data_IF_734520328832
#
_entry.id   IF_734520328832
#
_cell.length_a   1.000
_cell.length_b   1.000
_cell.length_c   1.000
_cell.angle_alpha   90.00
_cell.angle_beta   90.00
_cell.angle_gamma   90.00
#
_symmetry.space_group_name_H-M   'P 1'
#
loop_
_entity.id
_entity.type
_entity.pdbx_description
1 polymer ?
#
# COMPACT_ATOMS: atom_id res chain seq x y z
N UNK A 1 -15.34 13.73 12.78
CA UNK A 1 -14.21 13.10 11.84
C UNK A 1 -14.47 11.78 12.43
N UNK A 2 -15.18 10.37 11.33
CA UNK A 2 -14.39 8.85 12.16
C UNK A 2 -13.40 8.97 11.88
N UNK A 3 -12.95 8.06 12.88
CA UNK A 3 -11.31 7.57 12.54
C UNK A 3 -11.81 5.38 11.60
N UNK A 4 -11.02 6.21 10.43
CA UNK A 4 -10.32 4.62 9.68
C UNK A 4 -10.60 3.23 10.03
N UNK A 5 -9.18 3.55 11.00
CA UNK A 5 -8.48 2.74 11.88
C UNK A 5 -7.68 3.08 13.49
N UNK A 6 -8.25 2.61 14.38
CA UNK A 6 -7.58 2.92 15.90
C UNK A 6 -7.20 1.74 16.29
N UNK A 7 -5.94 1.98 17.13
CA UNK A 7 -4.94 1.00 17.67
C UNK A 7 -5.46 1.52 18.98
N UNK A 8 -5.30 0.73 20.37
CA UNK A 8 -5.28 0.49 21.28
C UNK A 8 -4.37 -0.37 22.17
N UNK A 9 -3.42 0.50 22.72
CA UNK A 9 -2.24 -0.40 23.40
C UNK A 9 -1.95 -1.53 22.72
N UNK A 10 -2.18 -1.96 21.59
CA UNK A 10 -1.71 -3.26 20.34
C UNK A 10 -0.19 -4.00 20.83
N UNK A 11 -0.08 -4.86 20.98
CA UNK A 11 1.32 -5.33 21.04
C UNK A 11 0.79 -6.76 20.13
N UNK A 12 1.61 -6.88 19.82
CA UNK A 12 2.27 -8.74 18.78
C UNK A 12 3.50 -9.53 19.47
N UNK A 13 3.21 -10.93 19.53
CA UNK A 13 4.37 -11.55 20.35
C UNK A 13 4.28 -12.91 19.07
N UNK A 14 5.44 -13.19 18.92
CA UNK A 14 5.22 -14.34 18.16
C UNK A 14 6.67 -15.45 18.64
N UNK A 15 6.04 -16.39 19.51
CA UNK A 15 6.71 -17.04 20.37
C UNK A 15 6.85 -16.59 21.75
N UNK A 16 8.22 -16.29 21.59
CA UNK A 16 8.75 -15.53 23.43
C UNK A 16 9.19 -14.07 22.46
N UNK A 17 9.36 -13.91 21.33
CA UNK A 17 9.90 -12.23 20.61
C UNK A 17 8.39 -11.75 20.86
N UNK A 18 8.50 -10.36 21.71
CA UNK A 18 7.45 -9.33 21.76
C UNK A 18 8.19 -8.47 20.33
N UNK A 19 7.37 -7.99 19.19
CA UNK A 19 7.76 -7.45 18.11
C UNK A 19 7.01 -6.16 17.87
N UNK A 20 5.72 -6.20 18.52
CA UNK A 20 5.36 -5.05 18.87
C UNK A 20 4.72 -4.90 20.65
N UNK A 21 5.32 -3.48 21.60
CA UNK A 21 4.85 -3.17 22.53
C UNK A 21 3.83 -1.65 22.55
N UNK A 22 2.54 -1.73 23.02
CA UNK A 22 1.99 -0.44 23.57
C UNK A 22 1.85 0.60 22.48
N UNK A 23 1.37 -0.31 20.73
CA UNK A 23 0.93 0.82 20.19
C UNK A 23 -0.12 1.36 19.73
N UNK A 24 -0.13 2.55 20.03
CA UNK A 24 -1.80 3.15 19.67
C UNK A 24 -1.58 4.33 19.05
N UNK A 25 -2.57 4.04 17.88
CA UNK A 25 -2.13 5.21 16.54
C UNK A 25 -3.59 5.37 16.04
N UNK A 26 -3.61 6.29 14.81
CA UNK A 26 -5.16 6.50 14.36
C UNK A 26 -5.11 6.55 13.22
N UNK A 27 -5.92 6.29 12.38
CA UNK A 27 -5.98 6.54 10.80
C UNK A 27 -7.01 7.07 10.84
N UNK A 28 -6.71 8.45 10.39
CA UNK A 28 -8.47 9.55 9.58
C UNK A 28 -8.02 10.05 8.12
N UNK A 29 -8.72 10.14 7.43
CA UNK A 29 -9.55 10.35 6.30
C UNK A 29 -8.04 11.50 6.10
N UNK A 30 -7.80 11.83 4.70
CA UNK A 30 -7.40 12.92 4.07
C UNK A 30 -5.75 13.12 5.40
N UNK A 31 -5.21 12.03 5.78
CA UNK A 31 -4.02 12.03 6.92
C UNK A 31 -3.17 11.20 5.93
N UNK A 32 -1.69 11.60 5.89
CA UNK A 32 -0.81 10.85 6.12
C UNK A 32 -0.06 10.52 7.04
N UNK A 33 0.12 9.28 7.55
CA UNK A 33 1.31 8.94 8.49
C UNK A 33 2.02 8.01 8.13
N UNK A 34 3.58 8.07 8.57
CA UNK A 34 4.46 7.74 7.98
C UNK A 34 5.21 7.23 9.43
N UNK A 35 5.69 5.84 8.68
CA UNK A 35 5.79 4.45 9.86
C UNK A 35 8.00 5.02 9.39
N UNK A 36 8.57 5.65 10.40
CA UNK A 36 9.91 5.50 10.05
C UNK A 36 10.98 4.89 11.50
N UNK A 37 12.22 3.94 10.77
CA UNK A 37 12.36 3.10 11.36
C UNK A 37 13.68 2.43 11.32
N UNK A 38 14.40 1.61 11.71
CA UNK A 38 15.12 0.86 11.32
C UNK A 38 14.66 -0.99 10.76
N UNK A 39 15.34 -1.53 9.96
CA UNK A 39 14.98 -2.96 9.41
C UNK A 39 14.76 -3.95 11.22
N UNK A 40 13.32 -4.56 11.06
CA UNK A 40 13.44 -5.36 12.39
C UNK A 40 12.93 -4.82 13.45
N UNK A 41 12.38 -3.20 13.27
CA UNK A 41 11.36 -2.49 14.17
C UNK A 41 9.82 -2.91 14.24
N UNK A 42 9.69 -4.03 14.03
CA UNK A 42 8.24 -4.12 12.98
C UNK A 42 6.94 -3.37 12.68
N UNK A 43 7.86 -2.94 11.89
CA UNK A 43 6.91 -1.80 10.64
C UNK A 43 5.92 -2.69 9.99
N UNK A 44 6.50 -3.67 9.64
CA UNK A 44 5.78 -4.96 8.76
C UNK A 44 4.76 -5.23 9.22
N UNK A 45 4.91 -5.84 10.27
CA UNK A 45 4.32 -6.26 11.68
C UNK A 45 2.97 -5.41 11.73
N UNK A 46 3.09 -3.91 12.00
CA UNK A 46 2.15 -2.97 12.19
C UNK A 46 1.17 -2.51 11.13
N UNK A 47 2.27 -2.88 9.97
CA UNK A 47 1.08 -2.69 8.44
C UNK A 47 0.44 -4.35 8.35
N UNK A 48 0.81 -5.32 8.49
CA UNK A 48 -0.22 -6.42 8.91
C UNK A 48 -1.35 -6.48 9.92
N UNK A 49 -1.11 -5.88 10.71
CA UNK A 49 -2.26 -6.01 11.86
C UNK A 49 -2.95 -4.70 11.08
N UNK A 50 -2.43 -3.46 11.29
CA UNK A 50 -3.52 -2.64 10.09
C UNK A 50 -4.34 -3.23 8.77
N UNK A 51 -4.01 -3.94 8.45
CA UNK A 51 -4.68 -4.91 6.87
C UNK A 51 -5.24 -5.71 7.48
N UNK A 52 -5.41 -6.19 9.02
CA UNK A 52 -6.07 -7.30 9.36
C UNK A 52 -5.39 -9.24 8.91
N UNK A 53 -4.12 -8.60 8.29
CA UNK A 53 -3.69 -10.04 8.29
C UNK A 53 -3.06 -10.83 9.43
N UNK A 54 -2.51 -9.92 10.79
CA UNK A 54 -2.45 -10.59 12.44
C UNK A 54 -3.33 -9.66 13.01
N UNK A 55 -3.48 -10.78 13.63
CA UNK A 55 -4.33 -10.28 15.04
C UNK A 55 -3.18 -10.02 16.02
N UNK A 56 -3.91 -8.98 17.03
CA UNK A 56 -3.25 -8.11 18.24
C UNK A 56 -2.84 -9.48 18.84
N UNK A 57 -1.80 -9.50 19.69
CA UNK A 57 -1.88 -10.23 21.32
C UNK A 57 -2.18 -9.83 22.61
N UNK A 58 -2.28 -8.24 22.47
CA UNK A 58 -2.43 -7.73 23.36
C UNK A 58 -3.50 -6.26 22.55
N UNK A 59 -4.26 -5.61 23.68
CA UNK A 59 -5.03 -4.11 22.91
C UNK A 59 -5.92 -4.74 22.17
N UNK A 60 -6.70 -3.28 21.49
CA UNK A 60 -7.76 -3.68 20.59
C UNK A 60 -7.50 -2.84 19.18
N UNK A 61 -7.89 -3.58 18.02
CA UNK A 61 -8.24 -2.61 16.79
C UNK A 61 -9.42 -2.27 16.25
N UNK A 62 -9.66 -1.26 16.32
CA UNK A 62 -11.24 -0.89 15.39
C UNK A 62 -10.56 -0.51 14.28
N UNK A 63 -11.85 -0.83 13.42
CA UNK A 63 -12.05 -0.56 12.29
C UNK A 63 -13.12 -0.01 11.71
N UNK A 64 -13.49 1.00 10.99
CA UNK A 64 -14.41 1.15 10.29
C UNK A 64 -15.26 0.22 9.29
N UNK A 65 -16.47 0.07 9.15
CA UNK A 65 -17.13 -1.11 8.94
C UNK A 65 -17.09 -1.13 7.38
N UNK A 66 -16.68 -2.22 6.67
CA UNK A 66 -16.47 -1.93 5.22
C UNK A 66 -15.37 -1.21 4.76
N UNK A 67 -14.45 -0.80 5.42
CA UNK A 67 -13.12 -0.46 5.03
C UNK A 67 -12.62 -0.99 3.58
N UNK A 68 -11.93 0.03 2.28
CA UNK A 68 -11.68 -0.14 1.13
C UNK A 68 -10.19 0.18 1.86
N UNK A 69 -9.67 -0.56 1.35
CA UNK A 69 -8.00 -0.56 1.31
C UNK A 69 -7.83 -0.91 0.24
N UNK A 70 -6.53 0.06 0.03
CA UNK A 70 -5.71 -0.47 -1.32
C UNK A 70 -3.85 -0.76 -0.33
N UNK A 71 -3.33 -1.70 -1.46
CA UNK A 71 -2.05 -2.18 -0.50
C UNK A 71 -1.06 -2.32 -1.59
N UNK A 72 0.02 -1.95 -1.62
CA UNK A 72 1.20 -1.55 -2.39
C UNK A 72 2.02 -2.33 -1.04
N UNK A 73 2.87 -3.61 -1.74
CA UNK A 73 3.56 -4.41 -1.32
C UNK A 73 5.54 -3.98 -1.55
N UNK A 74 6.15 -3.97 -0.52
CA UNK A 74 7.52 -3.70 -0.42
C UNK A 74 7.99 -4.05 -1.76
N UNK A 75 7.69 -5.35 -2.39
CA UNK A 75 8.49 -6.35 -3.41
C UNK A 75 7.39 -7.29 -3.81
N UNK A 76 7.00 -6.93 -4.97
CA UNK A 76 6.17 -8.03 -6.51
C UNK A 76 7.20 -9.05 -6.40
N UNK A 77 7.56 -10.36 -5.81
CA UNK A 77 7.83 -11.32 -6.35
C UNK A 77 6.66 -12.30 -7.56
N UNK A 78 7.19 -11.71 -8.93
CA UNK A 78 6.84 -12.65 -10.25
C UNK A 78 7.86 -13.30 -10.48
N UNK A 79 7.34 -14.70 -10.62
CA UNK A 79 8.44 -15.57 -11.83
C UNK A 79 8.47 -15.21 -13.05
N UNK A 80 9.89 -14.56 -13.04
CA UNK A 80 10.56 -14.49 -14.37
C UNK A 80 10.25 -14.87 -15.55
N UNK A 81 9.74 -16.23 -15.95
CA UNK A 81 9.22 -16.91 -16.70
C UNK A 81 7.60 -17.14 -16.71
N UNK A 82 7.15 -16.32 -16.33
CA UNK A 82 5.23 -16.38 -16.57
C UNK A 82 5.26 -15.02 -17.44
N UNK A 83 4.54 -15.30 -18.44
CA UNK A 83 4.34 -14.31 -19.55
C UNK A 83 3.33 -13.29 -18.67
N UNK A 84 3.38 -12.60 -17.97
CA UNK A 84 2.30 -11.42 -17.39
C UNK A 84 2.41 -10.07 -17.77
N UNK A 85 1.31 -9.65 -18.68
CA UNK A 85 1.45 -8.35 -19.11
C UNK A 85 0.83 -7.54 -17.53
N UNK A 86 1.08 -5.93 -17.87
CA UNK A 86 0.64 -5.05 -16.58
C UNK A 86 -0.95 -5.33 -16.74
N UNK A 87 -2.19 -5.46 -17.78
CA UNK A 87 -3.51 -5.45 -18.09
C UNK A 87 -3.86 -6.75 -17.30
N UNK A 88 -3.30 -7.57 -18.06
CA UNK A 88 -3.36 -9.47 -16.90
C UNK A 88 -3.60 -9.25 -15.66
N UNK A 89 -1.96 -8.90 -15.20
CA UNK A 89 -2.00 -8.52 -13.27
C UNK A 89 -2.68 -7.65 -12.97
N UNK A 90 -3.22 -6.46 -13.53
CA UNK A 90 -4.55 -5.78 -12.82
C UNK A 90 -5.55 -6.78 -13.23
N UNK A 91 -5.76 -7.78 -14.29
CA UNK A 91 -7.27 -8.50 -14.12
C UNK A 91 -6.85 -9.32 -12.91
N UNK A 92 -5.98 -10.01 -12.31
CA UNK A 92 -5.81 -11.05 -11.32
C UNK A 92 -6.47 -10.65 -9.36
N UNK A 93 -6.61 -9.32 -9.20
CA UNK A 93 -7.28 -8.37 -8.42
C UNK A 93 -9.27 -8.78 -8.87
N UNK A 94 -10.04 -9.48 -8.28
CA UNK A 94 -11.33 -9.92 -7.58
C UNK A 94 -11.80 -8.72 -8.04
N UNK A 95 -12.92 -8.95 -8.57
CA UNK A 95 -14.03 -7.70 -9.33
C UNK A 95 -13.47 -6.31 -10.39
N UNK A 96 -12.27 -6.73 -10.53
CA UNK A 96 -11.72 -5.85 -11.80
C UNK A 96 -12.34 -5.86 -13.01
N UNK A 97 -12.68 -5.06 -13.78
CA UNK A 97 -12.92 -5.15 -15.01
C UNK A 97 -12.12 -4.99 -16.67
N UNK A 98 -11.95 -5.28 -17.33
CA UNK A 98 -11.14 -4.49 -18.65
C UNK A 98 -11.42 -2.70 -18.83
N UNK A 99 -11.93 -2.28 -18.65
CA UNK A 99 -12.58 -1.09 -18.67
C UNK A 99 -12.18 0.06 -17.66
N UNK A 100 -11.39 -0.59 -16.19
CA UNK A 100 -11.16 0.05 -15.19
C UNK A 100 -9.47 -0.12 -15.10
N UNK A 101 -8.84 -0.72 -16.06
CA UNK A 101 -7.45 -0.75 -16.14
C UNK A 101 -6.90 0.66 -16.46
N UNK A 102 -6.85 0.53 -17.84
CA UNK A 102 -6.78 1.98 -18.58
C UNK A 102 -7.13 3.12 -18.17
N UNK A 103 -8.24 3.42 -17.40
CA UNK A 103 -8.18 4.96 -16.36
C UNK A 103 -7.09 4.50 -14.97
N UNK A 104 -7.42 3.59 -14.47
CA UNK A 104 -6.64 3.58 -13.30
C UNK A 104 -5.01 3.36 -13.60
N UNK A 105 -4.44 3.23 -14.64
CA UNK A 105 -3.42 3.30 -15.31
C UNK A 105 -3.14 4.79 -15.58
N UNK A 106 -3.58 5.33 -15.96
CA UNK A 106 -3.65 6.81 -16.20
C UNK A 106 -3.60 7.91 -14.97
N UNK A 107 -4.64 7.70 -14.21
CA UNK A 107 -3.98 8.18 -12.89
C UNK A 107 -2.36 8.25 -12.53
N UNK A 108 -1.84 7.20 -12.77
CA UNK A 108 -0.48 7.35 -12.41
C UNK A 108 0.11 7.36 -13.38
N UNK A 109 -0.16 7.89 -14.23
CA UNK A 109 0.89 8.38 -15.31
C UNK A 109 1.48 7.02 -16.07
N UNK A 110 0.92 5.66 -15.90
CA UNK A 110 1.37 4.55 -16.52
C UNK A 110 0.50 3.71 -17.71
N UNK A 111 -0.22 4.61 -18.25
CA UNK A 111 -1.37 4.48 -19.24
C UNK A 111 -0.81 3.39 -20.20
N UNK A 112 0.68 3.95 -20.83
CA UNK A 112 1.32 3.58 -22.12
C UNK A 112 1.79 2.02 -22.05
N UNK A 113 1.75 1.90 -20.37
CA UNK A 113 2.54 0.34 -19.69
C UNK A 113 1.26 -0.65 -19.90
N UNK A 114 0.28 -0.42 -20.64
CA UNK A 114 -0.68 -1.22 -20.28
C UNK A 114 -0.30 -3.35 -21.00
N UNK A 115 -0.16 -2.88 -21.93
CA UNK A 115 0.52 -4.20 -22.85
C UNK A 115 1.90 -4.47 -22.60
N UNK A 116 2.59 -3.77 -21.62
CA UNK A 116 3.82 -4.15 -20.89
C UNK A 116 4.24 -5.38 -20.45
N UNK A 117 5.18 -6.16 -20.55
CA UNK A 117 5.49 -7.05 -19.85
C UNK A 117 5.59 -7.15 -18.27
N UNK A 118 5.16 -7.51 -17.31
CA UNK A 118 5.35 -7.17 -16.39
C UNK A 118 6.68 -7.12 -15.54
N UNK A 119 7.87 -8.07 -16.01
CA UNK A 119 9.20 -8.65 -15.69
C UNK A 119 10.04 -7.18 -16.44
N UNK A 120 9.34 -6.14 -17.48
CA UNK A 120 10.59 -5.95 -18.72
C UNK A 120 10.06 -4.30 -17.50
N UNK A 121 9.61 -4.12 -16.59
CA UNK A 121 9.40 -2.62 -15.77
C UNK A 121 10.39 -1.99 -15.08
N UNK A 122 10.72 -1.25 -15.05
CA UNK A 122 11.80 -0.12 -14.39
C UNK A 122 10.71 -0.30 -13.16
N UNK A 123 11.58 -0.25 -11.55
CA UNK A 123 11.46 0.65 -10.36
C UNK A 123 10.12 1.02 -10.61
N UNK A 124 10.62 2.31 -10.63
CA UNK A 124 9.58 3.14 -10.95
C UNK A 124 8.17 2.84 -11.68
N UNK A 125 8.08 2.06 -12.75
CA UNK A 125 7.28 2.20 -13.79
C UNK A 125 6.27 0.89 -12.68
N UNK A 126 6.89 0.00 -12.04
CA UNK A 126 6.39 -1.37 -11.23
C UNK A 126 5.68 -0.28 -9.96
N UNK A 127 6.27 0.86 -9.54
CA UNK A 127 5.31 1.15 -8.11
C UNK A 127 3.97 2.05 -8.99
N UNK A 128 4.59 2.66 -9.76
CA UNK A 128 2.89 3.23 -10.55
C UNK A 128 2.09 2.09 -11.06
N UNK A 129 2.42 0.89 -11.53
CA UNK A 129 1.36 -0.12 -11.60
C UNK A 129 0.60 -0.83 -10.27
N UNK A 130 1.84 -0.91 -9.50
CA UNK A 130 1.17 -1.23 -8.08
C UNK A 130 0.11 -0.41 -7.36
N UNK A 131 0.81 0.93 -7.34
CA UNK A 131 -0.16 2.12 -6.79
C UNK A 131 -1.41 1.83 -7.31
N UNK A 132 -1.77 2.17 -9.10
CA UNK A 132 -3.05 1.75 -10.00
C UNK A 132 -3.64 0.90 -9.33
N UNK A 133 -3.15 -0.53 -9.42
CA UNK A 133 -4.00 -1.60 -8.89
C UNK A 133 -4.49 -1.10 -7.56
N UNK A 134 -3.79 -0.50 -6.49
CA UNK A 134 -4.37 -0.24 -5.24
C UNK A 134 -5.65 0.82 -5.56
N UNK A 135 -5.66 1.55 -6.93
CA UNK A 135 -6.79 2.13 -6.59
C UNK A 135 -8.26 1.62 -6.72
N UNK A 136 -7.31 0.39 -7.52
CA UNK A 136 -9.23 -0.14 -8.64
C UNK A 136 -10.49 -0.19 -7.95
N UNK A 137 -10.28 0.02 -6.13
CA UNK A 137 -11.42 -0.18 -5.18
C UNK A 137 -11.66 1.11 -4.79
N UNK A 138 -10.82 2.10 -5.11
CA UNK A 138 -11.37 3.14 -4.55
C UNK A 138 -11.09 3.73 -3.12
N UNK A 139 -10.09 3.19 -2.76
CA UNK A 139 -9.66 2.67 -1.07
C UNK A 139 -9.63 3.79 -0.20
N UNK A 140 -10.85 3.96 1.12
CA UNK A 140 -10.47 5.19 1.79
C UNK A 140 -9.15 4.87 2.78
N UNK A 141 -8.39 3.68 2.78
CA UNK A 141 -6.76 3.86 2.91
C UNK A 141 -6.20 3.13 2.21
N UNK A 142 -4.85 3.96 1.81
CA UNK A 142 -4.09 3.80 1.40
C UNK A 142 -2.64 3.02 1.81
N UNK A 143 -2.21 1.91 2.27
CA UNK A 143 -1.14 1.17 2.77
C UNK A 143 0.17 0.95 1.51
N UNK A 144 0.90 1.60 1.41
CA UNK A 144 2.49 2.19 1.41
C UNK A 144 3.28 1.11 1.76
N UNK A 145 4.15 -0.21 1.61
CA UNK A 145 5.18 -0.79 1.86
C UNK A 145 6.33 -0.01 1.13
N UNK A 146 7.12 1.05 1.92
CA UNK A 146 8.32 1.19 1.05
C UNK A 146 8.32 1.39 -0.38
N UNK A 147 7.23 2.70 -0.77
CA UNK A 147 6.82 2.58 -2.31
C UNK A 147 7.84 3.37 -3.43
N UNK A 148 9.10 3.80 -2.64
CA UNK A 148 10.15 4.15 -2.90
C UNK A 148 11.39 3.66 -3.35
N UNK A 149 11.42 1.98 -2.69
CA UNK A 149 12.43 1.17 -3.00
C UNK A 149 12.68 0.90 -4.29
N UNK A 150 14.01 0.83 -4.91
CA UNK A 150 14.52 0.58 -6.06
C UNK A 150 13.94 1.93 -7.24
N UNK A 151 13.55 2.97 -6.70
CA UNK A 151 13.18 4.25 -7.68
C UNK A 151 14.49 4.90 -7.26
N UNK A 152 14.97 6.09 -8.38
CA UNK A 152 15.77 6.83 -8.61
C UNK A 152 15.19 8.18 -7.50
N UNK A 153 16.06 8.75 -7.27
CA UNK A 153 15.80 9.95 -6.51
C UNK A 153 14.41 11.24 -7.18
N UNK A 154 14.76 11.45 -8.32
CA UNK A 154 14.09 12.09 -9.37
C UNK A 154 12.82 11.51 -9.52
N UNK A 155 12.27 9.60 -9.64
CA UNK A 155 11.39 8.83 -9.63
C UNK A 155 10.43 9.19 -8.24
N UNK A 156 11.33 9.13 -7.29
CA UNK A 156 11.24 9.11 -5.72
C UNK A 156 10.45 10.17 -5.50
N UNK A 157 10.64 11.78 -5.72
CA UNK A 157 9.36 13.08 -5.68
C UNK A 157 8.79 13.19 -5.96
N UNK A 158 8.32 12.26 -7.31
CA UNK A 158 7.62 12.15 -8.70
C UNK A 158 6.41 11.30 -8.19
N UNK A 159 6.91 10.25 -7.34
CA UNK A 159 6.47 9.09 -6.36
C UNK A 159 5.27 9.75 -5.19
N UNK A 160 6.00 10.92 -4.56
CA UNK A 160 5.51 11.42 -3.38
C UNK A 160 4.36 12.41 -3.77
N UNK A 161 5.03 13.19 -4.54
CA UNK A 161 3.91 14.34 -4.99
C UNK A 161 2.63 13.30 -5.87
N UNK A 162 2.54 12.21 -6.39
CA UNK A 162 1.70 11.63 -6.99
C UNK A 162 0.70 10.92 -6.07
N UNK A 163 1.35 10.53 -5.07
CA UNK A 163 0.72 9.47 -3.94
C UNK A 163 -0.37 10.86 -2.68
N UNK A 164 0.28 12.32 -3.31
CA UNK A 164 -0.33 13.43 -2.48
C UNK A 164 -1.61 13.82 -2.75
N UNK A 165 -1.48 13.97 -4.62
CA UNK A 165 -2.15 14.05 -5.50
C UNK A 165 -3.65 13.38 -5.52
N UNK A 166 -3.34 11.51 -4.68
CA UNK A 166 -4.28 10.82 -5.07
C UNK A 166 -4.84 10.36 -3.52
N UNK A 167 -3.95 11.10 -2.47
CA UNK A 167 -4.61 11.42 -0.95
C UNK A 167 -6.01 12.48 -1.22
N UNK A 168 -5.11 13.24 -1.80
CA UNK A 168 -6.21 15.08 -1.97
C UNK A 168 -7.53 14.02 -2.68
N UNK A 169 -7.64 13.60 -3.62
CA UNK A 169 -8.51 13.70 -4.87
C UNK A 169 -9.48 12.37 -4.36
N UNK A 170 -9.17 11.36 -3.44
CA UNK A 170 -9.67 10.64 -3.03
C UNK A 170 -10.46 10.88 -1.93
N UNK A 171 -9.84 12.07 -0.75
CA UNK A 171 -9.89 11.84 0.55
C UNK A 171 -9.25 10.47 1.33
N UNK A 172 -8.78 10.13 0.77
CA UNK A 172 -8.43 8.62 2.01
C UNK A 172 -6.97 9.29 2.73
N UNK A 173 -7.06 7.89 3.39
CA UNK A 173 -5.94 8.33 4.61
C UNK A 173 -4.49 7.57 3.89
N UNK A 174 -3.41 7.87 3.93
CA UNK A 174 -2.21 7.23 3.58
C UNK A 174 -1.66 6.62 4.85
N UNK A 175 -1.23 4.99 4.99
CA UNK A 175 -0.26 4.74 6.06
C UNK A 175 0.64 4.54 5.00
N UNK A 176 1.96 4.96 5.53
CA UNK A 176 3.41 4.78 4.43
C UNK A 176 4.62 4.35 5.38
N UNK A 177 5.55 3.54 5.13
CA UNK A 177 6.36 3.01 5.63
C UNK A 177 7.90 3.33 4.78
N UNK A 178 8.54 3.72 5.55
CA UNK A 178 9.97 4.41 4.94
C UNK A 178 10.96 4.04 5.98
N UNK A 179 12.11 3.77 5.35
CA UNK A 179 13.51 4.02 5.89
C UNK A 179 14.39 5.05 6.09
N UNK A 180 14.04 6.07 5.24
CA UNK A 180 14.17 7.60 5.16
C UNK A 180 13.04 8.26 6.02
#
# INVERSE_FOLDING_TARGET
MTNLVTLENVAVVYGQRRVLSDISLTLKPGKILTLLGPNGAGKSTLVRVVLGLVAPTEGVIKREGHLRIGYVPQKLHLDATMPLTVSRFMLLRPGTHKRDILPALKRVQAGHLIDAPMQKLSGGETQRVLLARALLNQPQLLVLDEPTQGVDVNGQVALYDLINQLRQELDCAVLMVSHD
#
